data_IF_668639275529
#
_entry.id   IF_668639275529
#
_cell.length_a   1.000
_cell.length_b   1.000
_cell.length_c   1.000
_cell.angle_alpha   90.00
_cell.angle_beta   90.00
_cell.angle_gamma   90.00
#
_symmetry.space_group_name_H-M   'P 1'
#
loop_
_entity.id
_entity.type
_entity.pdbx_description
1 polymer ?
#
# COMPACT_ATOMS: atom_id res chain seq x y z
N UNK A 1 -15.83 44.93 24.65
CA UNK A 1 -14.50 44.44 24.00
C UNK A 1 -14.62 43.33 23.26
N UNK A 2 -14.84 43.83 21.58
CA UNK A 2 -14.47 42.94 20.57
C UNK A 2 -13.60 41.42 20.55
N UNK A 3 -13.97 40.39 20.66
CA UNK A 3 -12.48 39.56 20.16
C UNK A 3 -12.38 39.83 18.72
N UNK A 4 -10.50 39.74 18.83
CA UNK A 4 -10.21 39.37 17.20
C UNK A 4 -10.56 38.38 16.04
N UNK A 5 -11.10 38.05 15.42
CA UNK A 5 -11.13 37.53 14.43
C UNK A 5 -9.94 36.52 14.01
N UNK A 6 -8.98 35.37 14.02
CA UNK A 6 -8.10 34.62 13.89
C UNK A 6 -8.73 33.73 12.86
N UNK A 7 -8.54 34.23 11.55
CA UNK A 7 -8.76 32.97 10.20
C UNK A 7 -7.90 32.19 10.69
N UNK A 8 -8.09 30.39 10.27
CA UNK A 8 -7.21 29.84 10.32
C UNK A 8 -5.46 29.66 9.21
N UNK A 9 -4.32 29.16 9.59
CA UNK A 9 -3.57 28.96 8.52
C UNK A 9 -3.75 27.93 7.29
N UNK A 10 -3.87 28.87 5.88
CA UNK A 10 -4.32 28.06 4.87
C UNK A 10 -3.00 27.64 5.00
N UNK A 11 -3.19 25.76 5.04
CA UNK A 11 -2.41 24.82 4.42
C UNK A 11 -2.11 25.00 3.02
N UNK A 12 -0.57 24.99 2.36
CA UNK A 12 -0.29 24.69 1.02
C UNK A 12 -1.20 24.33 0.32
N UNK A 13 -2.09 24.50 -0.68
CA UNK A 13 -2.90 23.97 -1.69
C UNK A 13 -1.47 23.03 -2.70
N UNK A 14 -1.83 21.76 -2.19
CA UNK A 14 -0.75 21.02 -3.06
C UNK A 14 -1.71 20.22 -4.19
N UNK A 15 -0.75 20.54 -5.41
CA UNK A 15 -1.07 20.57 -6.61
C UNK A 15 -1.80 18.68 -6.87
N UNK A 16 -2.91 18.32 -7.34
CA UNK A 16 -2.72 16.74 -7.46
C UNK A 16 -1.34 16.59 -8.09
N UNK A 17 -0.91 15.48 -8.05
CA UNK A 17 0.13 15.02 -8.84
C UNK A 17 -0.44 14.06 -10.02
N UNK A 18 -0.59 14.43 -11.19
CA UNK A 18 -1.06 14.16 -12.36
C UNK A 18 -0.11 12.67 -12.98
N UNK A 19 -1.27 11.30 -12.41
CA UNK A 19 -0.31 10.37 -12.84
C UNK A 19 -1.23 10.20 -14.20
N UNK A 20 -0.88 10.08 -15.26
CA UNK A 20 -1.75 9.92 -16.88
C UNK A 20 -2.89 8.83 -17.05
N UNK A 21 -3.91 9.88 -17.06
CA UNK A 21 -5.42 9.12 -17.02
C UNK A 21 -5.33 8.29 -18.77
N UNK A 22 -4.88 7.20 -18.59
CA UNK A 22 -4.80 5.75 -19.51
C UNK A 22 -5.51 4.91 -18.85
N UNK A 23 -6.77 5.32 -18.03
CA UNK A 23 -7.36 3.99 -17.58
C UNK A 23 -8.85 3.76 -18.56
N UNK A 24 -8.57 2.45 -19.34
CA UNK A 24 -9.91 2.02 -19.71
C UNK A 24 -11.16 2.06 -18.38
N UNK A 25 -12.30 2.76 -19.07
CA UNK A 25 -13.14 2.45 -18.16
C UNK A 25 -14.31 1.35 -18.38
N UNK A 26 -14.09 1.06 -17.13
CA UNK A 26 -15.17 0.28 -16.52
C UNK A 26 -15.79 1.04 -15.36
N UNK A 27 -16.94 1.37 -15.92
CA UNK A 27 -18.33 1.85 -15.65
C UNK A 27 -17.94 2.12 -13.96
N UNK A 28 -17.67 2.52 -13.39
CA UNK A 28 -18.15 4.01 -12.28
C UNK A 28 -17.86 5.21 -12.20
N UNK A 29 -18.90 6.07 -12.58
CA UNK A 29 -18.27 7.65 -13.13
C UNK A 29 -18.88 8.14 -11.44
N UNK A 30 -18.07 9.14 -11.00
CA UNK A 30 -18.56 9.99 -10.12
C UNK A 30 -19.61 9.78 -8.97
N UNK A 31 -19.58 8.61 -8.52
CA UNK A 31 -20.74 8.15 -7.64
C UNK A 31 -20.46 8.15 -6.04
N UNK A 32 -21.24 8.36 -5.22
CA UNK A 32 -21.03 8.73 -3.91
C UNK A 32 -21.05 6.82 -3.50
N UNK A 33 -19.83 6.68 -2.87
CA UNK A 33 -19.32 5.25 -2.25
C UNK A 33 -20.62 4.72 -1.53
N UNK A 34 -21.54 3.78 -2.31
CA UNK A 34 -22.05 2.61 -1.12
C UNK A 34 -22.26 3.26 0.24
N UNK A 35 -23.34 2.91 0.97
CA UNK A 35 -23.44 2.87 2.43
C UNK A 35 -22.48 1.81 3.31
N UNK A 36 -23.08 0.80 2.57
CA UNK A 36 -21.91 -0.68 3.11
C UNK A 36 -20.39 -0.35 2.81
N UNK A 37 -19.93 0.74 1.65
CA UNK A 37 -18.77 1.01 1.39
C UNK A 37 -18.21 2.29 1.90
N UNK A 38 -18.79 2.83 2.27
CA UNK A 38 -19.01 4.09 3.56
C UNK A 38 -18.53 3.46 4.71
N UNK A 39 -19.31 2.41 5.54
CA UNK A 39 -19.38 2.32 6.85
C UNK A 39 -18.49 1.68 6.90
N UNK A 40 -17.84 0.66 5.95
CA UNK A 40 -16.78 -0.22 5.80
C UNK A 40 -15.07 0.75 6.28
N UNK A 41 -15.28 1.89 4.96
CA UNK A 41 -14.51 3.19 5.35
C UNK A 41 -14.32 3.61 6.29
N UNK A 42 -15.23 3.70 7.49
CA UNK A 42 -15.34 3.81 8.83
C UNK A 42 -14.48 3.41 9.18
N UNK A 43 -15.30 2.28 9.58
CA UNK A 43 -14.88 0.88 10.40
C UNK A 43 -13.16 1.21 10.49
N UNK A 44 -12.78 0.38 8.44
CA UNK A 44 -11.34 0.49 8.18
C UNK A 44 -10.32 2.13 8.97
N UNK A 45 -11.06 2.30 9.46
CA UNK A 45 -9.92 4.54 9.60
C UNK A 45 -10.07 4.03 11.23
N UNK A 46 -10.59 3.55 11.84
CA UNK A 46 -10.91 3.70 13.45
C UNK A 46 -10.35 3.01 13.95
N UNK A 47 -11.42 1.76 13.68
CA UNK A 47 -10.82 0.35 14.72
C UNK A 47 -9.38 -0.46 14.41
N UNK A 48 -8.86 -0.77 15.33
CA UNK A 48 -7.30 -1.11 14.89
C UNK A 48 -8.12 -2.59 14.32
N UNK A 49 -6.70 -3.48 13.49
CA UNK A 49 -7.10 -5.06 13.10
C UNK A 49 -7.59 -5.76 14.03
N UNK A 50 -6.56 -6.01 15.53
CA UNK A 50 -6.69 -6.94 16.59
C UNK A 50 -8.57 -6.94 16.69
N UNK A 51 -8.75 -5.48 17.26
CA UNK A 51 -10.48 -5.27 17.40
C UNK A 51 -11.45 -5.90 16.05
N UNK A 52 -11.14 -6.08 14.79
CA UNK A 52 -11.97 -6.47 13.96
C UNK A 52 -11.71 -7.96 13.75
N UNK A 53 -10.46 -8.31 14.15
CA UNK A 53 -10.36 -9.90 13.75
C UNK A 53 -10.35 -10.72 15.54
N UNK A 54 -10.95 -9.78 16.10
CA UNK A 54 -11.16 -10.54 17.63
C UNK A 54 -12.84 -10.03 17.90
N UNK A 55 -13.49 -9.07 17.91
CA UNK A 55 -14.80 -8.77 17.37
C UNK A 55 -15.75 -8.90 16.76
N UNK A 56 -15.10 -8.90 15.72
CA UNK A 56 -16.45 -9.12 14.60
C UNK A 56 -16.13 -10.38 13.85
N UNK A 57 -16.16 -11.47 14.64
CA UNK A 57 -15.90 -12.85 14.54
C UNK A 57 -17.78 -13.28 14.17
N UNK A 58 -18.70 -12.61 14.32
CA UNK A 58 -20.01 -12.80 14.11
C UNK A 58 -20.50 -11.90 12.89
N UNK A 59 -19.68 -11.23 12.32
CA UNK A 59 -19.82 -10.62 11.07
C UNK A 59 -19.98 -11.06 9.48
N UNK A 60 -20.56 -11.05 8.85
CA UNK A 60 -20.25 -11.59 7.76
C UNK A 60 -19.45 -11.73 6.63
N UNK A 61 -18.79 -12.66 6.64
CA UNK A 61 -17.00 -12.54 5.64
C UNK A 61 -17.09 -11.42 4.46
N UNK A 62 -17.74 -11.34 3.79
CA UNK A 62 -17.67 -9.83 3.48
C UNK A 62 -18.20 -9.12 2.83
N UNK A 63 -18.48 -8.52 4.36
CA UNK A 63 -18.22 -7.16 5.57
C UNK A 63 -16.85 -7.13 5.95
N UNK A 64 -16.07 -8.24 6.31
CA UNK A 64 -14.79 -8.13 7.00
C UNK A 64 -14.11 -7.91 5.64
N UNK A 65 -14.38 -8.65 4.48
CA UNK A 65 -13.26 -8.77 3.32
C UNK A 65 -13.27 -6.69 2.83
N UNK A 66 -14.41 -6.48 2.97
CA UNK A 66 -14.63 -5.13 2.45
C UNK A 66 -13.74 -4.02 3.75
N UNK A 67 -13.34 -3.86 5.12
CA UNK A 67 -12.95 -3.50 6.11
C UNK A 67 -11.65 -3.99 6.07
N UNK A 68 -11.25 -4.66 5.82
CA UNK A 68 -9.57 -5.52 5.19
C UNK A 68 -9.37 -4.57 3.94
N UNK A 69 -10.04 -4.47 2.83
CA UNK A 69 -10.13 -4.06 1.92
C UNK A 69 -9.69 -2.24 1.70
N UNK A 70 -10.38 -1.58 2.90
CA UNK A 70 -10.32 -0.47 2.86
C UNK A 70 -8.82 0.19 4.12
N UNK A 71 -8.62 -0.91 4.66
CA UNK A 71 -7.79 -0.77 5.75
C UNK A 71 -6.45 -0.45 5.22
N UNK A 72 -5.66 -0.80 3.86
CA UNK A 72 -5.12 -0.18 3.39
C UNK A 72 -5.16 1.34 2.69
N UNK A 73 -3.61 1.87 2.49
CA UNK A 73 -3.93 3.43 2.23
C UNK A 73 -4.18 3.84 1.10
N UNK A 74 -5.05 4.50 0.43
CA UNK A 74 -5.36 5.38 -0.37
C UNK A 74 -5.12 5.85 -1.22
N UNK A 75 -4.33 7.00 -0.83
CA UNK A 75 -3.38 8.03 -1.51
C UNK A 75 -1.63 7.90 -1.37
N UNK A 76 -1.30 7.68 -2.45
CA UNK A 76 0.25 7.99 -2.77
C UNK A 76 0.90 8.84 -2.10
N UNK A 77 0.14 9.53 -1.52
CA UNK A 77 1.24 11.13 -0.63
C UNK A 77 1.58 10.81 0.43
N UNK A 78 0.90 9.72 1.12
CA UNK A 78 1.27 9.25 2.27
C UNK A 78 2.67 8.38 1.82
N UNK A 79 2.64 7.70 1.16
CA UNK A 79 3.75 6.73 0.38
C UNK A 79 4.62 7.89 0.08
N UNK A 80 4.82 8.95 -0.56
CA UNK A 80 5.37 10.08 -1.15
C UNK A 80 6.46 10.51 0.03
N UNK A 81 5.46 11.11 1.16
CA UNK A 81 5.89 11.92 2.34
C UNK A 81 6.66 11.11 3.13
N UNK A 82 6.56 9.72 2.81
CA UNK A 82 7.60 8.45 4.14
C UNK A 82 9.06 8.10 3.28
N UNK A 83 9.13 7.79 1.96
CA UNK A 83 9.58 7.10 1.22
C UNK A 83 11.03 8.71 0.75
N UNK A 84 10.33 9.94 0.67
CA UNK A 84 11.23 10.97 0.20
C UNK A 84 12.08 11.46 1.23
N UNK A 85 12.12 10.96 2.32
CA UNK A 85 12.99 11.29 3.51
C UNK A 85 14.28 10.84 3.07
N UNK A 86 14.64 9.56 2.44
CA UNK A 86 16.04 9.66 2.12
C UNK A 86 16.27 9.44 0.72
N UNK A 87 17.16 10.02 0.22
CA UNK A 87 17.53 9.62 -1.31
C UNK A 87 18.37 8.68 -1.24
N UNK A 88 18.14 8.16 -2.27
CA UNK A 88 19.07 6.66 -2.83
C UNK A 88 20.61 7.34 -3.43
N UNK A 89 21.40 6.81 -3.27
CA UNK A 89 22.77 7.44 -3.30
C UNK A 89 22.88 6.20 -5.00
N UNK A 90 22.93 6.89 -5.96
CA UNK A 90 23.09 6.31 -6.84
C UNK A 90 23.37 7.01 -8.56
N UNK A 91 24.76 7.57 -8.21
CA UNK A 91 25.22 8.82 -9.16
C UNK A 91 24.90 9.89 -8.91
N UNK A 92 25.25 11.40 -10.28
CA UNK A 92 25.22 12.36 -10.22
C UNK A 92 23.49 13.28 -10.36
N UNK A 93 22.63 12.10 -10.45
CA UNK A 93 21.14 12.65 -10.36
C UNK A 93 20.50 11.57 -8.82
N UNK A 94 20.71 12.64 -8.10
CA UNK A 94 20.37 12.27 -6.90
C UNK A 94 18.38 11.48 -6.58
N UNK A 95 17.78 10.49 -6.82
CA UNK A 95 16.67 10.18 -7.58
C UNK A 95 15.90 9.93 -5.76
N UNK A 96 15.06 9.98 -5.22
CA UNK A 96 14.85 9.93 -4.21
C UNK A 96 14.16 8.02 -4.00
N UNK A 97 13.94 7.62 -3.20
CA UNK A 97 13.30 5.74 -3.56
C UNK A 97 11.46 5.68 -3.94
N UNK A 98 11.20 6.97 -3.96
CA UNK A 98 9.57 7.32 -4.40
C UNK A 98 9.75 7.23 -6.02
N UNK A 99 10.74 8.24 -5.91
CA UNK A 99 10.50 7.92 -7.69
C UNK A 99 11.23 6.64 -8.19
N UNK A 100 12.48 6.41 -7.27
CA UNK A 100 12.88 4.80 -8.53
C UNK A 100 11.72 3.84 -8.25
N UNK A 101 10.80 3.85 -6.89
CA UNK A 101 9.58 2.89 -6.52
C UNK A 101 8.59 3.79 -8.08
N UNK A 102 8.24 4.33 -8.18
CA UNK A 102 7.20 4.84 -9.10
C UNK A 102 7.72 4.36 -10.42
N UNK A 103 8.92 4.31 -11.35
CA UNK A 103 9.61 3.91 -12.29
C UNK A 103 9.46 2.23 -12.36
N UNK A 104 9.95 1.39 -10.89
CA UNK A 104 8.99 0.30 -11.52
C UNK A 104 7.90 -0.36 -11.20
N UNK A 105 6.78 0.49 -10.27
CA UNK A 105 5.99 0.13 -10.92
C UNK A 105 5.20 0.37 -12.27
N UNK A 106 5.40 1.62 -12.91
CA UNK A 106 5.02 1.83 -14.06
C UNK A 106 5.85 0.90 -15.71
N UNK A 107 6.95 0.11 -14.88
CA UNK A 107 7.86 -0.75 -15.50
C UNK A 107 7.06 -2.32 -15.51
N UNK A 108 5.96 -2.41 -14.63
CA UNK A 108 5.49 -3.61 -14.43
C UNK A 108 6.35 -4.40 -14.08
N UNK A 109 7.30 -4.20 -13.08
CA UNK A 109 8.37 -5.39 -11.97
C UNK A 109 7.74 -5.76 -10.70
N UNK A 110 6.52 -5.39 -10.33
CA UNK A 110 5.91 -6.04 -9.87
C UNK A 110 5.04 -7.07 -9.90
N UNK A 111 5.49 -8.00 -9.36
CA UNK A 111 4.18 -9.69 -9.47
C UNK A 111 4.08 -10.25 -7.90
N UNK A 112 3.06 -11.25 -8.52
CA UNK A 112 3.50 -12.11 -7.74
C UNK A 112 2.50 -11.44 -6.40
N UNK A 113 1.35 -10.96 -6.04
CA UNK A 113 0.90 -9.78 -5.39
C UNK A 113 -0.52 -10.39 -5.07
N UNK A 114 -0.16 -10.81 -3.13
CA UNK A 114 -1.34 -11.58 -2.55
C UNK A 114 -1.38 -10.64 -1.08
N UNK A 115 -2.83 -10.85 -1.29
CA UNK A 115 -3.14 -10.00 0.17
C UNK A 115 -4.07 -11.05 0.78
N UNK A 116 -3.38 -10.73 2.10
CA UNK A 116 -4.14 -12.08 3.44
C UNK A 116 -4.03 -11.40 4.54
N UNK A 117 -5.69 -11.27 4.77
CA UNK A 117 -6.37 -10.20 5.52
C UNK A 117 -5.29 -8.63 5.21
N UNK A 118 -4.78 -8.30 6.59
CA UNK A 118 -4.31 -6.77 6.76
C UNK A 118 -2.66 -6.92 6.23
N UNK A 119 -1.97 -7.84 5.53
CA UNK A 119 -0.73 -8.53 4.98
C UNK A 119 -0.85 -8.10 3.99
N UNK A 120 0.10 -7.69 2.86
CA UNK A 120 0.08 -7.82 1.19
C UNK A 120 1.45 -7.67 1.09
N UNK A 121 1.76 -8.88 0.44
CA UNK A 121 3.37 -9.62 -0.18
C UNK A 121 3.23 -9.83 -1.20
N UNK A 122 4.57 -9.09 -2.07
CA UNK A 122 5.08 -9.61 -3.30
C UNK A 122 6.12 -9.62 -3.80
N UNK A 123 6.60 -9.70 -4.96
CA UNK A 123 8.15 -9.97 -5.55
C UNK A 123 8.30 -8.34 -6.62
N UNK A 124 9.06 -7.83 -6.09
CA UNK A 124 9.93 -6.69 -7.22
C UNK A 124 10.93 -7.08 -7.91
N UNK A 125 10.85 -6.59 -9.32
CA UNK A 125 12.39 -6.95 -10.21
C UNK A 125 12.92 -5.62 -10.09
N UNK A 126 14.60 -6.01 -10.10
CA UNK A 126 15.58 -4.80 -10.35
C UNK A 126 15.68 -4.70 -11.67
N UNK A 127 15.47 -3.07 -11.82
CA UNK A 127 16.01 -2.81 -13.11
C UNK A 127 17.81 -2.68 -13.58
N UNK A 128 18.64 -3.94 -12.98
CA UNK A 128 19.71 -4.12 -13.36
C UNK A 128 20.11 -4.50 -14.74
N UNK A 129 18.81 -5.05 -15.11
CA UNK A 129 18.23 -6.10 -16.45
C UNK A 129 19.51 -5.57 -17.47
N UNK A 130 20.08 -4.50 -17.62
CA UNK A 130 21.10 -3.55 -19.26
C UNK A 130 22.64 -4.01 -18.95
N UNK A 131 22.98 -4.53 -17.86
CA UNK A 131 24.58 -4.48 -18.07
C UNK A 131 25.12 -5.56 -18.21
N UNK A 132 23.70 -6.99 -18.07
CA UNK A 132 24.60 -8.21 -18.02
C UNK A 132 23.95 -9.46 -18.54
N UNK A 133 23.94 -9.44 -19.63
CA UNK A 133 23.25 -10.80 -21.15
C UNK A 133 22.73 -12.03 -20.43
N UNK A 134 23.40 -12.68 -19.12
CA UNK A 134 23.24 -13.51 -18.51
C UNK A 134 23.41 -13.59 -17.29
N UNK A 135 21.81 -13.62 -16.70
CA UNK A 135 21.38 -13.82 -15.22
C UNK A 135 20.01 -13.47 -14.91
N UNK A 136 19.06 -14.16 -14.29
CA UNK A 136 17.68 -14.04 -14.00
C UNK A 136 17.65 -12.70 -13.10
N UNK A 137 16.59 -12.06 -13.65
CA UNK A 137 16.29 -10.49 -13.41
C UNK A 137 16.34 -10.64 -11.67
N UNK A 138 17.07 -10.10 -10.85
CA UNK A 138 17.24 -10.03 -9.33
C UNK A 138 15.48 -9.54 -9.10
N UNK A 139 14.84 -10.83 -8.18
CA UNK A 139 13.98 -9.98 -7.53
C UNK A 139 13.71 -10.22 -6.30
N UNK A 140 12.79 -8.85 -5.58
CA UNK A 140 12.93 -8.66 -4.11
C UNK A 140 11.55 -8.97 -3.22
N UNK A 141 11.74 -9.85 -2.55
CA UNK A 141 10.44 -10.56 -1.80
C UNK A 141 10.11 -9.13 -0.88
N UNK A 142 8.71 -8.41 -0.90
CA UNK A 142 8.24 -7.28 -0.22
C UNK A 142 7.44 -7.97 0.27
N UNK A 143 7.04 -7.92 1.87
CA UNK A 143 6.04 -7.51 2.79
C UNK A 143 5.52 -6.33 3.71
N UNK A 144 4.57 -6.05 3.65
CA UNK A 144 4.25 -5.22 3.93
C UNK A 144 2.58 -5.74 5.04
N UNK A 145 2.72 -5.09 6.29
CA UNK A 145 1.35 -4.89 7.37
C UNK A 145 0.64 -3.34 7.09
N UNK A 146 -0.95 -3.45 7.42
CA UNK A 146 -1.16 -2.10 7.47
C UNK A 146 -2.14 -2.50 8.26
N UNK A 147 -2.75 -1.27 8.56
CA UNK A 147 -3.69 -0.72 9.19
C UNK A 147 -4.10 0.66 9.79
N UNK A 148 -5.51 0.41 9.94
CA UNK A 148 -5.91 2.35 9.52
C UNK A 148 -5.76 3.23 9.03
N UNK A 149 -5.90 2.44 7.52
CA UNK A 149 -5.19 3.07 6.22
C UNK A 149 -3.91 3.58 6.37
N UNK A 150 -2.89 2.59 6.62
CA UNK A 150 -1.17 3.41 7.42
C UNK A 150 -0.76 1.95 6.80
N UNK A 151 0.42 1.81 6.44
CA UNK A 151 1.29 0.90 6.57
C UNK A 151 1.97 0.98 7.83
N UNK A 152 1.97 -0.33 8.72
CA UNK A 152 2.64 -0.45 10.19
C UNK A 152 3.18 -0.79 10.23
N UNK A 153 3.94 -1.90 9.02
CA UNK A 153 5.90 -2.59 8.89
C UNK A 153 5.83 -2.64 7.76
N UNK A 154 7.14 -2.85 6.99
CA UNK A 154 7.47 -2.57 5.81
C UNK A 154 8.92 -3.40 5.97
N UNK A 155 8.88 -4.79 5.18
CA UNK A 155 9.77 -5.67 4.94
C UNK A 155 10.45 -5.77 3.06
N UNK A 156 11.74 -5.89 2.85
CA UNK A 156 11.79 -6.44 1.85
C UNK A 156 13.30 -7.07 2.05
N UNK A 157 13.42 -7.85 0.98
CA UNK A 157 14.75 -8.60 0.93
C UNK A 157 16.42 -8.18 0.33
N UNK A 158 15.79 -6.91 0.15
CA UNK A 158 17.32 -6.04 -0.62
C UNK A 158 17.69 -5.65 0.59
N UNK A 159 19.46 -5.85 0.02
CA UNK A 159 20.06 -5.74 1.64
C UNK A 159 20.27 -4.38 2.05
N UNK A 160 19.32 -3.41 1.65
CA UNK A 160 19.41 -1.96 2.12
C UNK A 160 19.27 -1.87 3.38
N UNK A 161 19.73 -1.95 4.25
CA UNK A 161 19.91 -2.28 5.99
C UNK A 161 19.82 -1.01 6.49
N UNK A 162 18.80 -0.27 6.41
CA UNK A 162 18.23 0.98 7.51
C UNK A 162 17.45 1.86 6.87
N UNK A 163 16.87 1.79 5.80
CA UNK A 163 15.59 2.01 5.02
C UNK A 163 14.45 1.24 5.30
N UNK A 164 13.74 1.87 5.63
CA UNK A 164 11.81 1.21 6.21
C UNK A 164 10.77 1.66 4.58
N UNK A 165 11.79 2.37 3.54
CA UNK A 165 11.07 2.63 2.82
C UNK A 165 11.74 2.50 1.20
N UNK A 166 12.37 1.42 1.44
CA UNK A 166 13.29 0.81 -0.37
C UNK A 166 12.51 1.61 -1.31
N UNK A 167 12.15 1.61 -2.70
CA UNK A 167 12.35 1.58 -4.15
C UNK A 167 11.01 0.09 -3.93
N UNK A 168 11.38 -1.11 -3.71
CA UNK A 168 10.70 -1.85 -3.92
C UNK A 168 9.38 -2.12 -3.12
N UNK A 169 9.57 -1.25 -1.84
CA UNK A 169 8.81 -1.04 -1.05
C UNK A 169 7.33 0.01 -1.69
N UNK A 170 7.84 1.32 -2.39
CA UNK A 170 7.48 1.97 -2.53
C UNK A 170 6.33 1.51 -3.93
N UNK A 171 6.90 0.83 -4.95
CA UNK A 171 6.74 0.12 -5.78
C UNK A 171 5.62 -0.92 -5.13
N UNK A 172 5.20 -1.80 -4.50
CA UNK A 172 4.47 -2.41 -4.13
C UNK A 172 3.38 -2.02 -3.77
N UNK A 173 3.77 -0.82 -2.78
CA UNK A 173 2.09 0.21 -2.31
C UNK A 173 1.30 0.77 -3.15
N UNK A 174 2.59 1.08 -4.42
CA UNK A 174 1.67 1.85 -5.12
C UNK A 174 1.26 0.83 -6.19
N UNK A 175 1.42 -0.21 -6.20
CA UNK A 175 0.78 -1.62 -7.19
C UNK A 175 -0.42 -1.40 -6.83
N UNK A 176 -0.46 -1.50 -4.84
CA UNK A 176 -2.48 -2.37 -4.47
C UNK A 176 -2.95 -0.69 -4.55
N UNK A 177 -2.55 0.82 -4.45
CA UNK A 177 -3.22 1.80 -4.72
C UNK A 177 -4.01 1.59 -5.93
N UNK A 178 -3.11 1.68 -6.92
CA UNK A 178 -2.99 1.91 -8.52
C UNK A 178 -4.24 0.87 -8.98
N UNK A 179 -3.72 -0.37 -8.90
CA UNK A 179 -4.19 -2.06 -9.20
C UNK A 179 -5.12 -2.72 -7.70
N UNK A 180 -5.80 -2.76 -7.49
CA UNK A 180 -6.56 -3.13 -5.89
C UNK A 180 -7.24 -4.10 -6.57
N UNK A 181 -7.18 -4.46 -7.60
CA UNK A 181 -8.53 -4.89 -8.04
C UNK A 181 -7.19 -6.66 -8.99
N UNK A 182 -6.11 -6.26 -9.36
CA UNK A 182 -4.91 -7.01 -9.58
C UNK A 182 -4.37 -8.08 -8.61
N UNK A 183 -4.77 -8.02 -6.89
CA UNK A 183 -4.19 -7.99 -6.34
C UNK A 183 -4.76 -9.33 -5.95
N UNK A 184 -4.50 -10.65 -5.82
CA UNK A 184 -4.91 -11.57 -5.63
C UNK A 184 -5.35 -12.08 -3.66
N UNK A 185 -6.73 -11.32 -3.46
CA UNK A 185 -7.09 -11.51 -2.51
C UNK A 185 -7.57 -13.60 -1.76
N UNK A 186 -6.39 -13.78 -0.48
CA UNK A 186 -6.71 -15.15 -0.07
C UNK A 186 -7.79 -14.89 1.32
N UNK A 187 -8.60 -15.82 1.25
CA UNK A 187 -9.02 -16.03 2.47
C UNK A 187 -7.96 -16.47 3.84
N UNK A 188 -8.06 -15.54 5.02
CA UNK A 188 -6.63 -17.15 5.71
C UNK A 188 -7.54 -18.25 6.07
N UNK A 189 -6.59 -19.12 6.00
CA UNK A 189 -6.74 -20.62 5.87
C UNK A 189 -7.42 -21.14 7.11
N UNK A 190 -7.43 -20.34 8.46
CA UNK A 190 -8.36 -21.15 9.51
C UNK A 190 -10.00 -21.08 8.83
N UNK A 191 -10.50 -21.63 8.63
CA UNK A 191 -11.93 -21.66 8.70
C UNK A 191 -12.60 -20.83 9.68
N UNK A 192 -11.89 -19.91 10.56
CA UNK A 192 -12.58 -19.12 11.42
C UNK A 192 -10.88 -17.79 11.38
N UNK A 193 -11.32 -16.73 11.33
CA UNK A 193 -10.34 -15.47 10.93
C UNK A 193 -9.78 -15.53 12.50
N UNK A 194 -9.00 -16.98 12.52
CA UNK A 194 -7.33 -16.56 13.45
C UNK A 194 -6.33 -16.49 12.16
N UNK A 195 -6.02 -15.46 12.30
CA UNK A 195 -4.89 -14.60 11.18
C UNK A 195 -3.68 -15.45 12.52
N UNK A 196 -3.68 -15.50 13.23
CA UNK A 196 -3.02 -15.92 14.59
C UNK A 196 -2.09 -16.97 14.64
N UNK A 197 -2.65 -17.72 13.82
CA UNK A 197 -2.32 -19.44 13.85
C UNK A 197 -1.40 -19.78 12.46
N UNK A 198 -1.33 -18.87 11.74
CA UNK A 198 -0.33 -18.59 10.22
C UNK A 198 0.81 -18.25 10.56
N UNK A 199 1.25 -17.36 11.08
CA UNK A 199 1.96 -16.79 11.54
C UNK A 199 3.37 -17.07 12.56
N UNK A 200 3.14 -18.31 12.94
CA UNK A 200 3.85 -18.99 13.56
C UNK A 200 4.57 -20.45 12.90
N UNK A 201 4.06 -20.71 11.51
CA UNK A 201 4.33 -21.62 10.26
C UNK A 201 5.71 -20.35 9.47
N UNK A 202 5.92 -19.29 9.51
CA UNK A 202 6.59 -18.30 8.42
C UNK A 202 7.58 -17.61 8.98
N UNK A 203 7.95 -17.84 9.99
CA UNK A 203 9.20 -17.52 10.68
C UNK A 203 10.69 -18.67 10.77
#
# INVERSE_FOLDING_TARGET
MKRPNIDPPHGPSCKKCHVDSSIQKDNDGSGVPSLFDLSAMVVARYLPFEYVESKLIDVPDHIQERIIYYSFPRDCSYIKTYSSFKSCKSGPTEKSAFFIGEQLFKKHFVNNVIQIGFHLTGSVKSDTSAVSGLIDAISYHVSLTFDRCKITSAHCSCQNRGLSWCPHIVALALYRISKPHHVSYRAPISGKFNIILFFSILK
#
